data_IF_165013745618
#
_entry.id   IF_165013745618
#
_cell.length_a   1.000
_cell.length_b   1.000
_cell.length_c   1.000
_cell.angle_alpha   90.00
_cell.angle_beta   90.00
_cell.angle_gamma   90.00
#
_symmetry.space_group_name_H-M   'P 1'
#
loop_
_entity.id
_entity.type
_entity.pdbx_description
1 polymer ?
#
# COMPACT_ATOMS: atom_id res chain seq x y z
N UNK A 1 -72.20 17.13 -3.37
CA UNK A 1 -71.22 17.58 -4.09
C UNK A 1 -70.14 16.28 -2.95
N UNK A 2 -69.54 15.74 -3.56
CA UNK A 2 -68.38 14.85 -2.92
C UNK A 2 -67.22 15.34 -2.33
N UNK A 3 -67.06 15.70 -1.28
CA UNK A 3 -65.47 15.92 -1.38
C UNK A 3 -64.41 14.80 -1.43
N UNK A 4 -63.26 14.77 -2.40
CA UNK A 4 -62.16 13.94 -2.25
C UNK A 4 -60.72 14.63 -1.46
N UNK A 5 -60.60 13.89 -0.85
CA UNK A 5 -59.50 13.77 0.21
C UNK A 5 -58.47 13.52 -0.34
N UNK A 6 -57.59 14.24 -0.83
CA UNK A 6 -56.42 14.10 -1.42
C UNK A 6 -55.53 13.82 -0.16
N UNK A 7 -55.44 12.57 0.15
CA UNK A 7 -53.42 12.45 1.31
C UNK A 7 -52.30 12.42 0.95
N UNK A 8 -51.66 13.07 1.15
CA UNK A 8 -50.26 13.55 0.90
C UNK A 8 -49.83 11.78 1.73
N UNK A 9 -48.78 11.57 0.89
CA UNK A 9 -48.32 9.87 2.00
C UNK A 9 -47.07 11.13 1.78
N UNK A 10 -46.12 11.87 2.81
CA UNK A 10 -44.97 11.71 3.10
C UNK A 10 -44.29 10.27 3.45
N UNK A 11 -43.17 9.99 2.55
CA UNK A 11 -42.32 8.65 2.73
C UNK A 11 -41.48 9.37 3.76
N UNK A 12 -40.77 8.20 4.98
CA UNK A 12 -39.78 9.00 5.21
C UNK A 12 -38.49 8.49 4.70
N UNK A 13 -38.21 9.44 4.60
CA UNK A 13 -36.89 9.37 3.99
C UNK A 13 -35.73 9.18 5.33
N UNK A 14 -35.26 7.65 4.98
CA UNK A 14 -34.09 6.85 5.84
C UNK A 14 -33.13 7.51 5.47
N UNK A 15 -32.84 8.46 6.24
CA UNK A 15 -30.83 8.69 5.86
C UNK A 15 -30.25 7.67 6.08
N UNK A 16 -29.72 6.39 5.45
CA UNK A 16 -28.47 5.93 5.77
C UNK A 16 -27.71 6.15 6.73
N UNK A 17 -27.39 5.88 7.91
CA UNK A 17 -25.87 6.37 8.70
C UNK A 17 -24.85 5.30 7.64
N UNK A 18 -24.32 6.64 7.47
CA UNK A 18 -22.83 6.62 6.94
C UNK A 18 -22.16 6.26 7.60
N UNK A 19 -21.90 4.44 8.01
CA UNK A 19 -21.03 3.85 8.58
C UNK A 19 -19.53 4.38 8.75
N UNK A 20 -19.19 5.34 9.05
CA UNK A 20 -17.74 5.95 9.46
C UNK A 20 -16.72 4.41 8.73
N UNK A 21 -15.84 4.60 7.87
CA UNK A 21 -15.16 3.09 7.75
C UNK A 21 -13.57 3.62 8.89
N UNK A 22 -13.68 2.67 9.37
CA UNK A 22 -12.39 2.88 10.65
C UNK A 22 -10.99 2.51 9.26
N UNK A 23 -10.05 3.75 9.17
CA UNK A 23 -9.06 3.86 8.34
C UNK A 23 -8.19 2.27 8.76
N UNK A 24 -7.74 1.67 7.71
CA UNK A 24 -6.98 0.44 7.49
C UNK A 24 -5.41 1.20 8.43
N UNK A 25 -5.34 0.61 9.43
CA UNK A 25 -3.21 0.72 9.76
C UNK A 25 -2.84 0.02 9.17
N UNK A 26 -1.53 0.59 8.85
CA UNK A 26 -0.31 0.34 8.27
C UNK A 26 0.75 0.57 8.98
N UNK A 27 1.95 -0.33 9.18
CA UNK A 27 3.04 0.19 9.57
C UNK A 27 4.34 -0.64 8.79
N UNK A 28 5.22 0.32 9.05
CA UNK A 28 6.64 -0.03 8.54
C UNK A 28 7.13 -1.07 9.48
N UNK A 29 7.85 -1.85 9.03
CA UNK A 29 8.54 -2.47 9.97
C UNK A 29 9.75 -2.78 9.57
N UNK A 30 10.82 -3.11 10.91
CA UNK A 30 12.09 -3.85 10.65
C UNK A 30 11.89 -5.16 10.74
N UNK A 31 12.38 -6.36 10.14
CA UNK A 31 12.09 -8.30 10.38
C UNK A 31 12.97 -8.39 9.98
N UNK A 32 13.33 -9.94 10.58
CA UNK A 32 14.38 -10.83 9.80
C UNK A 32 13.81 -11.40 9.10
N UNK A 33 14.39 -12.44 7.95
CA UNK A 33 13.83 -13.44 7.33
C UNK A 33 14.99 -14.09 6.89
N UNK A 34 14.58 -15.99 6.34
CA UNK A 34 15.41 -16.77 6.40
C UNK A 34 16.02 -16.59 4.25
N UNK A 35 16.68 -16.52 3.86
CA UNK A 35 17.12 -16.29 2.80
C UNK A 35 18.60 -17.31 2.67
N UNK A 36 18.24 -18.82 1.85
CA UNK A 36 19.13 -19.85 1.91
C UNK A 36 20.43 -20.33 3.42
N UNK A 37 18.97 -20.61 3.91
CA UNK A 37 19.99 -20.82 5.24
C UNK A 37 20.69 -19.52 5.93
N UNK A 38 20.30 -18.58 5.57
CA UNK A 38 20.69 -17.59 6.76
C UNK A 38 19.88 -15.98 7.05
N UNK A 39 20.52 -15.45 7.70
CA UNK A 39 19.38 -14.48 8.48
C UNK A 39 19.72 -13.16 7.66
N UNK A 40 18.61 -12.41 7.40
CA UNK A 40 18.73 -11.10 6.81
C UNK A 40 17.68 -10.30 7.21
N UNK A 41 18.31 -8.90 7.96
CA UNK A 41 17.39 -8.03 8.18
C UNK A 41 17.23 -7.29 6.91
N UNK A 42 15.64 -7.10 7.12
CA UNK A 42 15.00 -6.31 5.95
C UNK A 42 13.66 -5.29 6.61
N UNK A 43 13.44 -4.67 5.86
CA UNK A 43 12.03 -3.78 6.28
C UNK A 43 10.87 -4.98 5.70
N UNK A 44 9.84 -4.20 6.26
CA UNK A 44 8.26 -4.56 5.78
C UNK A 44 7.59 -3.59 6.00
N UNK A 45 5.93 -3.80 5.70
CA UNK A 45 4.56 -3.56 5.93
C UNK A 45 3.86 -4.37 6.30
N UNK A 46 3.38 -4.17 7.48
CA UNK A 46 2.34 -4.71 8.38
C UNK A 46 1.05 -4.08 8.79
N UNK A 47 -0.13 -4.89 8.51
CA UNK A 47 -1.24 -4.12 8.94
C UNK A 47 -1.97 -4.06 10.12
N UNK A 48 -2.57 -3.91 10.91
CA UNK A 48 -3.34 -4.04 11.71
C UNK A 48 -3.90 -5.34 12.27
N UNK A 49 -3.83 -6.34 11.75
CA UNK A 49 -4.11 -7.66 12.10
C UNK A 49 -2.78 -8.38 11.66
N UNK A 50 -1.15 -8.02 11.43
CA UNK A 50 -0.12 -8.36 11.45
C UNK A 50 -0.13 -9.37 10.41
N UNK A 51 -0.82 -9.27 9.53
CA UNK A 51 -0.43 -9.15 7.76
C UNK A 51 0.42 -8.48 7.15
N UNK A 52 0.52 -8.92 6.10
CA UNK A 52 1.23 -8.16 4.68
C UNK A 52 0.14 -7.79 3.84
N UNK A 53 0.17 -6.48 3.59
CA UNK A 53 -0.63 -6.01 2.25
C UNK A 53 -1.83 -5.38 2.80
N UNK A 54 -2.68 -5.31 1.86
CA UNK A 54 -3.74 -4.48 1.90
C UNK A 54 -5.30 -4.60 0.91
N UNK A 55 -5.78 -5.28 1.45
CA UNK A 55 -7.21 -5.47 0.01
C UNK A 55 -8.62 -4.63 0.63
N UNK A 56 -8.60 -4.17 -0.62
CA UNK A 56 -9.72 -3.32 -0.64
C UNK A 56 -11.33 -3.47 -1.78
N UNK A 57 -11.93 -2.99 -2.06
CA UNK A 57 -13.09 -3.59 -3.22
C UNK A 57 -13.06 -1.48 -3.33
N UNK A 58 -13.55 -1.62 -4.92
CA UNK A 58 -13.24 -0.68 -6.10
C UNK A 58 -14.64 0.21 -5.88
N UNK A 59 -14.35 1.64 -5.89
CA UNK A 59 -14.94 2.39 -4.80
C UNK A 59 -15.09 2.80 -4.06
N UNK A 60 -14.74 2.09 -3.04
CA UNK A 60 -14.57 2.24 -1.31
C UNK A 60 -13.51 3.64 -1.48
N UNK A 61 -13.69 4.06 -0.47
CA UNK A 61 -12.76 5.08 0.09
C UNK A 61 -11.42 4.25 0.66
N UNK A 62 -10.39 4.76 0.15
CA UNK A 62 -8.74 3.88 0.62
C UNK A 62 -8.28 5.26 2.10
N UNK A 63 -8.89 4.50 3.21
CA UNK A 63 -8.50 5.27 3.97
C UNK A 63 -7.55 4.17 4.69
N UNK A 64 -5.85 4.71 5.01
CA UNK A 64 -5.09 3.98 5.60
C UNK A 64 -4.20 5.37 7.09
N UNK A 65 -4.28 4.79 7.77
CA UNK A 65 -2.95 5.57 8.67
C UNK A 65 -1.76 4.71 8.34
N UNK A 66 -0.47 5.04 8.30
CA UNK A 66 0.63 4.80 8.05
C UNK A 66 1.13 5.48 9.21
N UNK A 67 1.97 4.26 10.02
CA UNK A 67 2.22 4.56 11.05
C UNK A 67 4.30 3.87 10.80
N UNK A 68 5.20 5.12 10.34
CA UNK A 68 6.85 4.59 10.75
C UNK A 68 6.85 4.11 11.73
N UNK A 69 7.43 2.50 11.37
CA UNK A 69 7.82 1.97 12.79
C UNK A 69 9.13 1.62 12.74
N UNK A 70 9.69 2.00 12.03
CA UNK A 70 11.84 2.30 11.48
C UNK A 70 12.23 3.71 12.53
N UNK A 71 13.46 3.04 12.54
CA UNK A 71 14.52 4.13 13.12
C UNK A 71 15.01 5.21 12.04
N UNK A 72 14.33 5.53 10.82
CA UNK A 72 14.71 6.22 9.61
C UNK A 72 13.35 7.13 9.06
N UNK A 73 13.50 7.63 8.51
CA UNK A 73 12.38 8.46 7.60
C UNK A 73 12.40 7.84 6.50
N UNK A 74 10.41 7.60 6.31
CA UNK A 74 10.17 6.86 5.50
C UNK A 74 9.02 7.17 4.86
N UNK A 75 8.77 6.95 3.58
CA UNK A 75 7.15 7.39 2.88
C UNK A 75 6.93 6.30 2.28
N UNK A 76 5.49 5.86 2.19
CA UNK A 76 4.90 5.24 1.46
C UNK A 76 4.19 5.37 0.02
N UNK A 77 4.55 4.90 -1.12
CA UNK A 77 3.41 5.27 -2.36
C UNK A 77 2.78 3.92 -3.09
N UNK A 78 1.38 4.53 -3.46
CA UNK A 78 0.31 3.68 -3.93
C UNK A 78 0.46 3.09 -5.25
N UNK A 79 1.54 2.35 -5.25
CA UNK A 79 1.70 1.97 -6.94
C UNK A 79 0.80 1.38 -7.55
N UNK A 80 0.13 2.33 -8.93
CA UNK A 80 -0.68 1.67 -10.04
C UNK A 80 -2.02 2.36 -9.10
N UNK A 81 -2.41 3.22 -8.43
CA UNK A 81 -3.60 4.00 -8.00
C UNK A 81 -3.15 5.16 -8.12
N UNK A 82 -4.24 6.13 -8.25
CA UNK A 82 -4.65 7.67 -8.89
C UNK A 82 -4.60 8.36 -7.85
N UNK A 83 -4.34 8.50 -6.61
CA UNK A 83 -4.33 9.33 -5.48
C UNK A 83 -4.41 11.05 -5.81
N UNK A 84 -5.35 12.11 -5.18
CA UNK A 84 -4.78 13.18 -5.47
C UNK A 84 -2.83 13.30 -4.49
N UNK A 85 -2.45 14.45 -5.64
CA UNK A 85 -0.97 14.40 -5.55
C UNK A 85 -0.06 14.36 -4.49
N UNK A 86 -1.48 15.68 -3.28
CA UNK A 86 -1.17 15.60 -1.68
C UNK A 86 -1.37 14.21 -0.92
N UNK A 87 -1.24 13.00 -1.74
CA UNK A 87 -1.54 11.69 -0.84
C UNK A 87 -0.99 10.39 -1.46
N UNK A 88 0.22 10.92 -2.72
CA UNK A 88 0.38 9.60 -3.80
C UNK A 88 1.94 9.41 -2.57
N UNK A 89 2.35 9.99 -1.86
CA UNK A 89 3.55 9.46 -1.46
C UNK A 89 4.47 9.67 -2.34
N UNK A 90 4.63 10.40 -2.47
CA UNK A 90 6.00 11.16 -3.15
C UNK A 90 7.08 11.70 -2.00
N UNK A 91 8.00 11.90 -1.88
CA UNK A 91 9.03 12.42 -0.96
C UNK A 91 9.12 14.10 -1.90
N UNK A 92 8.80 14.97 -0.76
CA UNK A 92 9.11 16.63 -1.13
C UNK A 92 8.08 17.00 -2.45
N UNK A 93 7.32 16.19 -2.86
CA UNK A 93 6.51 16.58 -3.89
C UNK A 93 4.90 16.72 -3.70
N UNK A 94 4.46 15.63 -2.70
CA UNK A 94 3.34 15.10 -1.89
C UNK A 94 3.02 15.65 -0.46
N UNK A 95 4.38 15.24 -0.02
CA UNK A 95 4.73 15.30 1.39
C UNK A 95 6.04 15.39 2.21
N UNK A 96 6.18 15.75 2.95
CA UNK A 96 8.07 15.11 3.85
C UNK A 96 7.61 13.62 4.00
N UNK A 97 8.78 13.10 3.89
CA UNK A 97 8.75 11.60 4.75
C UNK A 97 8.53 11.90 6.17
N UNK A 98 8.28 10.82 7.09
CA UNK A 98 7.31 10.56 8.35
C UNK A 98 9.01 10.47 8.67
N UNK A 99 8.93 10.70 9.97
CA UNK A 99 9.96 10.62 10.55
C UNK A 99 9.66 9.34 11.43
N UNK A 100 10.52 8.63 12.44
CA UNK A 100 10.72 7.78 13.57
C UNK A 100 9.19 8.24 14.17
N UNK A 101 8.15 6.45 14.21
CA UNK A 101 6.62 7.08 15.23
C UNK A 101 6.29 8.39 14.79
N UNK A 102 6.29 8.52 13.56
CA UNK A 102 5.26 9.71 12.82
C UNK A 102 4.22 9.05 12.29
N UNK A 103 3.03 9.58 12.13
CA UNK A 103 1.80 9.05 11.64
C UNK A 103 1.64 9.83 10.46
N UNK A 104 0.31 9.40 9.70
CA UNK A 104 -0.22 10.19 8.28
C UNK A 104 -1.32 9.44 7.88
N UNK A 105 -2.84 10.13 7.76
CA UNK A 105 -3.74 9.63 7.41
C UNK A 105 -3.90 10.08 5.70
N UNK A 106 -3.97 8.91 5.28
CA UNK A 106 -4.57 8.96 3.95
C UNK A 106 -5.60 8.25 3.41
N UNK A 107 -6.87 8.93 2.71
CA UNK A 107 -8.10 9.42 2.93
C UNK A 107 -8.67 10.04 1.23
N UNK A 108 -8.22 8.98 0.54
CA UNK A 108 -8.88 9.47 -1.14
C UNK A 108 -9.83 8.38 -1.41
N UNK A 109 -10.56 8.61 -2.76
CA UNK A 109 -12.02 7.94 -3.88
C UNK A 109 -10.81 7.01 -4.42
N UNK A 110 -10.74 5.24 -4.16
CA UNK A 110 -10.39 4.23 -4.96
C UNK A 110 -10.83 3.98 -6.29
N UNK A 111 -10.43 4.48 -7.60
CA UNK A 111 -11.10 4.37 -8.43
C UNK A 111 -10.60 3.19 -9.76
N UNK A 112 -9.44 2.34 -8.85
CA UNK A 112 -9.07 1.59 -10.20
C UNK A 112 -9.00 0.26 -9.36
N UNK A 113 -9.32 -0.53 -10.32
CA UNK A 113 -9.34 -2.04 -9.17
C UNK A 113 -7.82 -2.66 -9.95
N UNK A 114 -7.55 -3.90 -9.58
CA UNK A 114 -6.59 -5.00 -10.20
C UNK A 114 -5.43 -5.21 -9.16
N UNK A 115 -4.41 -5.46 -9.40
CA UNK A 115 -3.52 -6.35 -8.15
C UNK A 115 -2.48 -5.20 -8.48
N UNK A 116 -2.04 -4.18 -7.42
CA UNK A 116 -1.23 -3.24 -6.98
C UNK A 116 -0.15 -3.78 -6.07
N UNK A 117 0.65 -2.53 -5.35
CA UNK A 117 1.53 -2.80 -4.81
C UNK A 117 1.79 -1.34 -3.94
N UNK A 118 2.14 -1.42 -2.60
CA UNK A 118 2.62 0.16 -1.77
C UNK A 118 4.12 -0.64 -1.75
N UNK A 119 4.85 0.44 -1.72
CA UNK A 119 6.63 -0.07 -1.30
C UNK A 119 7.31 2.07 -1.03
N UNK A 120 8.31 2.29 -0.32
CA UNK A 120 9.12 3.17 0.07
C UNK A 120 9.08 3.87 -1.23
N UNK A 121 9.22 5.51 -1.36
CA UNK A 121 9.89 6.19 -2.09
C UNK A 121 11.13 6.83 -1.97
N UNK A 122 11.54 6.07 -0.51
CA UNK A 122 12.84 7.34 0.45
C UNK A 122 13.67 5.92 -0.20
N UNK A 123 14.70 6.76 -0.73
CA UNK A 123 16.51 6.24 -1.01
C UNK A 123 15.99 5.27 -1.62
N UNK A 124 16.63 3.97 -0.62
CA UNK A 124 16.91 2.56 -1.43
C UNK A 124 16.16 1.57 -0.77
N UNK A 125 14.82 2.46 0.01
CA UNK A 125 13.87 1.10 1.09
C UNK A 125 13.21 0.37 0.29
N UNK A 126 13.13 0.20 -0.58
CA UNK A 126 12.04 -0.11 -1.53
C UNK A 126 13.32 -2.11 -1.84
N UNK A 127 14.77 -1.51 -2.17
CA UNK A 127 15.56 -2.53 -2.16
C UNK A 127 15.67 -3.17 -1.03
N UNK A 128 15.12 -3.11 0.07
CA UNK A 128 15.10 -3.35 1.13
C UNK A 128 14.16 -4.27 1.50
N UNK A 129 13.30 -4.39 0.63
CA UNK A 129 12.02 -4.91 1.15
C UNK A 129 10.93 -4.15 1.30
N UNK A 130 10.98 -3.01 1.56
CA UNK A 130 9.95 -1.95 2.09
C UNK A 130 8.77 -2.14 0.90
N UNK A 131 8.01 -2.94 0.76
CA UNK A 131 6.74 -3.08 -0.16
C UNK A 131 6.19 -4.17 0.42
N UNK A 132 4.66 -4.23 -0.11
CA UNK A 132 3.60 -5.16 0.21
C UNK A 132 2.57 -4.97 -0.79
N UNK A 133 1.69 -6.48 -1.25
CA UNK A 133 0.52 -5.96 -2.05
C UNK A 133 -0.49 -5.29 -1.82
N UNK A 134 -1.52 -4.50 -2.71
CA UNK A 134 -2.21 -3.75 -2.86
C UNK A 134 -3.39 -4.04 -3.96
N UNK A 135 -4.48 -5.01 -3.31
CA UNK A 135 -5.29 -5.37 -3.90
C UNK A 135 -6.45 -4.53 -3.99
N UNK A 136 -7.09 -4.31 -4.99
CA UNK A 136 -8.70 -3.72 -5.49
C UNK A 136 -9.12 -4.88 -6.02
N UNK A 137 -10.42 -5.22 -5.35
CA UNK A 137 -10.94 -6.38 -5.95
C UNK A 137 -12.48 -5.36 -6.67
N UNK A 138 -12.80 -5.84 -7.73
CA UNK A 138 -14.41 -5.14 -8.65
C UNK A 138 -15.14 -5.39 -7.96
N UNK A 139 -15.64 -6.77 -6.75
CA UNK A 139 -16.66 -6.85 -5.78
C UNK A 139 -15.53 -7.44 -4.77
N UNK A 140 -16.61 -7.29 -3.48
CA UNK A 140 -16.53 -7.62 -2.35
C UNK A 140 -16.77 -9.17 -2.20
N UNK A 141 -17.29 -9.26 -2.90
CA UNK A 141 -17.50 -11.58 -3.31
C UNK A 141 -16.98 -11.84 -4.51
N UNK A 142 -15.78 -12.88 -4.03
CA UNK A 142 -15.52 -13.78 -5.37
C UNK A 142 -16.42 -13.95 -6.62
N UNK A 143 -16.14 -14.25 -7.74
CA UNK A 143 -17.03 -13.99 -8.91
C UNK A 143 -17.11 -15.83 -9.36
N UNK A 144 -15.94 -16.51 -8.58
CA UNK A 144 -15.42 -17.71 -8.58
C UNK A 144 -15.00 -18.93 -7.76
N UNK A 145 -15.65 -19.71 -7.62
CA UNK A 145 -14.97 -20.69 -6.66
C UNK A 145 -13.37 -21.22 -6.37
N UNK A 146 -12.78 -20.35 -6.02
CA UNK A 146 -11.32 -20.47 -6.75
C UNK A 146 -10.75 -19.50 -5.55
N UNK A 147 -9.37 -20.98 -5.22
CA UNK A 147 -8.37 -19.99 -3.84
C UNK A 147 -7.44 -18.59 -4.69
N UNK A 148 -7.73 -17.73 -3.85
CA UNK A 148 -6.26 -16.70 -4.18
C UNK A 148 -5.11 -16.85 -3.71
N UNK A 149 -3.84 -16.69 -4.36
CA UNK A 149 -2.58 -16.07 -3.90
C UNK A 149 -2.05 -15.00 -4.30
N UNK A 150 -1.62 -14.62 -3.56
CA UNK A 150 -0.95 -13.12 -4.14
C UNK A 150 0.38 -13.57 -3.80
N UNK A 151 1.41 -12.97 -4.63
CA UNK A 151 2.43 -13.30 -4.92
C UNK A 151 3.24 -12.29 -5.07
N UNK A 152 4.31 -11.58 -4.38
CA UNK A 152 5.05 -10.59 -4.60
C UNK A 152 6.81 -10.47 -5.21
N UNK A 153 7.02 -10.70 -6.09
CA UNK A 153 8.65 -11.12 -6.52
C UNK A 153 9.20 -10.10 -6.39
N UNK A 154 10.61 -9.87 -5.11
CA UNK A 154 11.59 -9.07 -5.24
C UNK A 154 12.69 -9.55 -5.89
N UNK A 155 13.74 -8.65 -6.24
CA UNK A 155 14.98 -9.11 -5.88
C UNK A 155 15.63 -8.99 -4.79
N UNK A 156 16.91 -9.91 -4.47
CA UNK A 156 16.96 -9.71 -2.84
C UNK A 156 18.24 -9.83 -3.14
N UNK A 157 19.45 -9.03 -2.30
CA UNK A 157 21.01 -9.03 -1.78
C UNK A 157 21.05 -9.16 -0.62
N UNK A 158 22.53 -9.49 0.18
CA UNK A 158 22.77 -9.89 1.59
C UNK A 158 23.56 -8.51 1.62
N UNK A 159 23.78 -8.26 0.10
CA UNK A 159 25.08 -6.77 0.64
C UNK A 159 23.78 -5.59 0.40
N UNK A 160 24.33 -4.43 0.93
CA UNK A 160 23.51 -3.04 1.49
C UNK A 160 23.18 -2.59 -0.26
N UNK A 161 22.13 -2.73 -0.37
CA UNK A 161 21.43 -1.45 -1.72
C UNK A 161 22.38 0.03 -2.05
N UNK A 162 23.07 0.74 -0.96
CA UNK A 162 24.03 1.58 -1.30
C UNK A 162 25.55 1.00 -1.61
N UNK A 163 25.90 -0.15 -1.31
CA UNK A 163 26.95 -0.67 -2.31
C UNK A 163 26.74 -0.79 -3.80
N UNK A 164 26.05 -1.61 -3.82
CA UNK A 164 25.54 -2.02 -4.68
C UNK A 164 25.01 -0.98 -6.20
N UNK A 165 24.43 0.26 -5.77
CA UNK A 165 24.33 1.35 -6.32
C UNK A 165 25.59 1.92 -6.60
N UNK A 166 26.42 1.90 -5.61
CA UNK A 166 27.84 2.71 -5.98
C UNK A 166 28.80 2.02 -6.68
N UNK A 167 28.80 0.46 -6.90
CA UNK A 167 29.41 -0.05 -8.15
C UNK A 167 29.06 -0.26 -9.22
N UNK A 168 27.58 0.51 -9.68
CA UNK A 168 26.99 0.45 -10.57
C UNK A 168 27.62 1.56 -11.84
N UNK A 169 27.66 2.71 -10.79
CA UNK A 169 27.56 4.22 -11.18
C UNK A 169 29.27 4.44 -11.23
N UNK A 170 29.34 3.32 -10.14
CA UNK A 170 32.00 3.75 -10.92
C UNK A 170 31.98 3.05 -11.82
N UNK A 171 31.19 2.28 -13.03
CA UNK A 171 31.38 1.69 -14.09
C UNK A 171 31.57 0.15 -13.64
N UNK A 172 31.65 -0.47 -12.60
CA UNK A 172 32.31 -1.43 -12.36
C UNK A 172 31.62 -2.89 -12.62
N UNK A 173 30.05 -2.23 -13.05
CA UNK A 173 29.17 -3.93 -13.98
C UNK A 173 29.82 -4.00 -15.12
N UNK A 174 31.24 -4.49 -15.41
CA UNK A 174 31.31 -4.99 -16.65
C UNK A 174 30.44 -6.73 -16.98
N UNK A 175 29.42 -6.59 -18.20
CA UNK A 175 29.15 -7.37 -18.73
C UNK A 175 30.54 -8.56 -18.17
N UNK A 176 30.39 -9.64 -17.92
CA UNK A 176 30.93 -10.83 -17.89
C UNK A 176 30.55 -11.51 -19.02
N UNK A 177 30.91 -11.57 -20.04
CA UNK A 177 30.17 -12.06 -21.24
C UNK A 177 29.88 -13.39 -21.39
N UNK A 178 28.23 -13.57 -21.38
CA UNK A 178 27.86 -14.98 -21.85
C UNK A 178 28.89 -15.87 -22.94
N UNK A 179 30.12 -16.50 -22.92
CA UNK A 179 30.41 -17.13 -23.90
C UNK A 179 29.42 -18.32 -24.12
N UNK A 180 29.12 -18.75 -24.71
CA UNK A 180 27.77 -19.38 -25.59
C UNK A 180 29.03 -20.84 -25.67
#
# INVERSE_FOLDING_TARGET
RRAVFQGIFAAPFAAGLVRAQTPSELRTVSRIIEVNGRAAKVFGIVNGAGGHGLSLVLGERFRARVTNGLEVETLLHWHGLNPPSAQDGVPMLSQAPLKPGQSFDYDFVNTRSGTHWMHSHVGLQEQQLLAAPLIVRETAEPLFDEQEHVVLLHDFSFREPAEILAELRSGGGGHAGHAM
#
